data_IF_549576216846
#
_entry.id   IF_549576216846
#
_cell.length_a   1.000
_cell.length_b   1.000
_cell.length_c   1.000
_cell.angle_alpha   90.00
_cell.angle_beta   90.00
_cell.angle_gamma   90.00
#
_symmetry.space_group_name_H-M   'P 1'
#
loop_
_entity.id
_entity.type
_entity.pdbx_description
1 polymer ?
#
# COMPACT_ATOMS: atom_id res chain seq x y z
N UNK A 1 -8.03 25.99 -8.69
CA UNK A 1 -7.55 25.74 -7.46
C UNK A 1 -6.54 24.45 -7.83
N UNK A 2 -5.36 23.94 -6.93
CA UNK A 2 -4.32 23.49 -7.07
C UNK A 2 -4.75 21.74 -7.36
N UNK A 3 -3.76 21.32 -8.47
CA UNK A 3 -4.85 19.43 -8.42
C UNK A 3 -4.30 18.82 -7.56
N UNK A 4 -2.97 18.68 -7.07
CA UNK A 4 -2.39 17.80 -6.03
C UNK A 4 -3.44 18.26 -4.27
N UNK A 5 -3.86 17.78 -3.47
CA UNK A 5 -4.25 18.54 -2.66
C UNK A 5 -3.50 17.67 -1.18
N UNK A 6 -3.35 18.88 -0.54
CA UNK A 6 -3.25 19.14 0.52
C UNK A 6 -3.43 18.46 2.02
N UNK A 7 -2.62 18.32 2.80
CA UNK A 7 -3.02 17.95 4.36
C UNK A 7 -4.98 18.18 4.50
N UNK A 8 -4.82 19.75 4.55
CA UNK A 8 -5.78 20.27 4.87
C UNK A 8 -6.91 19.48 4.27
N UNK A 9 -7.10 19.00 2.56
CA UNK A 9 -8.04 19.01 1.73
C UNK A 9 -8.23 17.20 2.59
N UNK A 10 -7.14 16.66 2.48
CA UNK A 10 -7.03 15.35 2.90
C UNK A 10 -8.25 14.79 3.94
N UNK A 11 -7.66 15.46 5.08
CA UNK A 11 -8.46 15.53 6.11
C UNK A 11 -9.34 15.95 6.14
N UNK A 12 -10.01 17.25 5.97
CA UNK A 12 -11.64 17.14 5.68
C UNK A 12 -12.44 16.26 5.05
N UNK A 13 -11.51 15.80 3.57
CA UNK A 13 -12.44 14.40 3.05
C UNK A 13 -12.66 12.66 3.86
N UNK A 14 -11.12 12.73 4.55
CA UNK A 14 -11.25 11.58 5.64
C UNK A 14 -12.33 12.06 6.25
N UNK A 15 -12.50 12.98 7.21
CA UNK A 15 -12.93 13.13 8.57
C UNK A 15 -14.99 13.30 8.16
N UNK A 16 -15.20 13.84 6.95
CA UNK A 16 -16.15 14.48 6.62
C UNK A 16 -16.65 13.61 5.77
N UNK A 17 -15.99 13.11 4.81
CA UNK A 17 -16.77 11.92 3.68
C UNK A 17 -15.91 10.40 3.49
N UNK A 18 -15.20 10.40 5.26
CA UNK A 18 -15.06 8.91 5.35
C UNK A 18 -13.78 8.16 4.03
N UNK A 19 -13.51 9.12 3.23
CA UNK A 19 -12.30 8.93 2.05
C UNK A 19 -11.58 8.00 2.70
N UNK A 20 -10.74 8.17 4.04
CA UNK A 20 -10.03 7.11 4.46
C UNK A 20 -10.25 6.47 5.61
N UNK A 21 -10.00 5.50 5.86
CA UNK A 21 -10.97 4.90 7.21
C UNK A 21 -10.24 3.48 7.79
N UNK A 22 -9.39 3.21 9.09
CA UNK A 22 -9.24 4.36 9.85
C UNK A 22 -8.19 5.48 9.50
N UNK A 23 -8.27 7.01 10.05
CA UNK A 23 -7.53 8.31 9.41
C UNK A 23 -6.76 8.79 10.62
N UNK A 24 -5.14 8.75 10.30
CA UNK A 24 -4.72 9.24 11.17
C UNK A 24 -4.10 11.08 11.21
N UNK A 25 -4.44 11.75 11.48
CA UNK A 25 -4.51 13.12 10.98
C UNK A 25 -2.99 13.72 11.35
N UNK A 26 -2.15 12.95 11.57
CA UNK A 26 -0.50 13.41 11.93
C UNK A 26 0.10 12.09 11.40
N UNK A 27 1.55 12.31 11.21
CA UNK A 27 2.58 11.29 11.00
C UNK A 27 2.86 10.81 12.60
N UNK A 28 2.64 9.76 12.25
CA UNK A 28 3.46 8.75 13.73
C UNK A 28 4.79 8.43 13.14
N UNK A 29 5.94 8.31 14.11
CA UNK A 29 6.85 7.78 13.54
C UNK A 29 7.74 6.97 14.44
N UNK A 30 7.30 7.08 16.21
CA UNK A 30 8.48 6.69 16.97
C UNK A 30 8.29 5.31 16.55
N UNK A 31 9.45 4.81 16.46
CA UNK A 31 9.77 3.37 16.26
C UNK A 31 9.21 2.69 15.37
N UNK A 32 8.70 3.26 14.55
CA UNK A 32 8.14 2.36 13.39
C UNK A 32 8.40 2.87 12.22
N UNK A 33 7.90 2.04 10.61
CA UNK A 33 8.14 3.42 9.84
C UNK A 33 6.58 3.84 9.62
N UNK A 34 7.39 4.95 9.35
CA UNK A 34 5.89 5.97 9.41
C UNK A 34 4.69 5.99 8.52
N UNK A 35 3.68 6.45 9.34
CA UNK A 35 2.32 6.29 8.75
C UNK A 35 1.79 7.66 9.31
N UNK A 36 0.06 7.71 8.38
CA UNK A 36 -0.45 9.36 8.52
C UNK A 36 -0.34 10.16 7.94
N UNK A 37 -0.85 11.11 8.07
CA UNK A 37 -1.41 12.26 7.24
C UNK A 37 0.23 13.27 6.78
N UNK A 38 0.21 13.79 5.91
CA UNK A 38 1.32 14.28 5.73
C UNK A 38 1.41 15.48 5.21
N UNK A 39 2.34 16.62 4.46
CA UNK A 39 1.45 17.52 3.83
C UNK A 39 1.06 17.80 2.33
N UNK A 40 0.93 16.71 1.75
CA UNK A 40 0.42 16.41 0.39
C UNK A 40 -0.05 14.96 0.25
N UNK A 41 0.26 14.28 1.14
CA UNK A 41 -0.23 12.88 1.02
C UNK A 41 -0.72 11.90 2.08
N UNK A 42 -0.67 10.57 2.05
CA UNK A 42 -1.11 10.04 3.60
C UNK A 42 -0.37 8.81 3.23
N UNK A 43 0.17 8.24 4.14
CA UNK A 43 1.10 7.17 4.36
C UNK A 43 0.72 5.97 4.77
N UNK A 44 -0.35 5.20 3.77
CA UNK A 44 -0.91 3.73 4.05
C UNK A 44 -0.21 2.92 5.39
N UNK A 45 -0.81 2.16 5.47
CA UNK A 45 -0.21 0.52 6.42
C UNK A 45 -0.09 -0.31 5.93
N UNK A 46 0.17 -1.82 5.77
CA UNK A 46 0.18 -2.75 5.85
C UNK A 46 -0.46 -3.70 6.70
N UNK A 47 -1.12 -4.23 6.51
CA UNK A 47 -2.30 -5.33 7.13
C UNK A 47 -0.98 -6.48 7.50
N UNK A 48 -1.19 -6.95 8.83
CA UNK A 48 -0.68 -8.39 9.03
C UNK A 48 -1.30 -9.54 8.62
N UNK A 49 -1.85 -9.83 7.71
CA UNK A 49 -2.16 -10.64 6.29
C UNK A 49 -1.21 -10.47 5.03
N UNK A 50 -0.54 -11.06 4.45
CA UNK A 50 -0.13 -11.47 3.82
C UNK A 50 -0.22 -13.30 2.56
N UNK A 51 0.54 -12.85 1.38
CA UNK A 51 0.26 -13.98 0.16
C UNK A 51 1.61 -13.92 -0.01
N UNK A 52 2.41 -14.85 0.63
CA UNK A 52 3.73 -14.55 -0.32
C UNK A 52 4.23 -15.85 -1.41
N UNK A 53 4.90 -15.28 -2.54
CA UNK A 53 4.93 -16.21 -3.58
C UNK A 53 5.74 -17.08 -3.45
N UNK A 54 5.24 -18.51 -4.01
CA UNK A 54 6.00 -19.59 -4.31
C UNK A 54 6.12 -19.95 -5.86
N UNK A 55 7.37 -20.91 -6.22
CA UNK A 55 7.87 -21.29 -7.43
C UNK A 55 7.19 -23.00 -7.44
N UNK A 56 6.62 -23.53 -6.41
CA UNK A 56 6.55 -25.17 -6.37
C UNK A 56 5.55 -25.38 -7.08
N UNK A 57 4.41 -24.80 -7.31
CA UNK A 57 3.59 -25.41 -8.44
C UNK A 57 3.30 -24.83 -9.69
N UNK A 58 4.31 -23.94 -10.36
CA UNK A 58 4.09 -23.44 -11.13
C UNK A 58 5.66 -23.54 -12.13
N UNK A 59 5.57 -23.64 -13.69
CA UNK A 59 7.08 -23.45 -14.44
C UNK A 59 6.60 -22.41 -15.21
N UNK A 60 5.72 -21.58 -15.03
CA UNK A 60 5.63 -20.37 -15.72
C UNK A 60 4.40 -19.19 -15.13
N UNK A 61 4.83 -18.35 -14.93
CA UNK A 61 3.50 -16.86 -14.82
C UNK A 61 2.71 -16.38 -15.67
N UNK A 62 1.59 -17.17 -15.83
CA UNK A 62 0.60 -16.41 -16.62
C UNK A 62 -0.59 -15.93 -16.14
N UNK A 63 -0.66 -14.58 -16.05
CA UNK A 63 -1.59 -13.61 -15.29
C UNK A 63 -3.54 -14.36 -16.42
N UNK A 64 -3.43 -14.67 -17.32
CA UNK A 64 -4.62 -15.23 -17.53
C UNK A 64 -4.92 -16.39 -16.94
N UNK A 65 -4.19 -17.28 -16.62
CA UNK A 65 -4.11 -18.51 -15.98
C UNK A 65 -3.41 -18.76 -14.63
N UNK A 66 -3.73 -17.44 -13.68
CA UNK A 66 -2.55 -17.60 -12.51
C UNK A 66 -3.33 -18.62 -11.40
N UNK A 67 -2.23 -19.75 -11.05
CA UNK A 67 -2.79 -20.92 -10.41
C UNK A 67 -2.21 -20.33 -8.57
N UNK A 68 -3.53 -20.14 -8.06
CA UNK A 68 -3.87 -19.54 -6.48
C UNK A 68 -2.87 -20.49 -5.84
N UNK A 69 -2.13 -21.57 -6.24
CA UNK A 69 -1.56 -22.11 -5.16
C UNK A 69 0.05 -21.69 -4.96
N UNK A 70 0.27 -20.76 -5.82
CA UNK A 70 1.36 -20.07 -5.96
C UNK A 70 1.92 -19.26 -4.40
N UNK A 71 0.56 -19.26 -4.19
CA UNK A 71 0.65 -18.18 -2.79
C UNK A 71 0.66 -18.90 -1.44
N UNK A 72 1.80 -18.86 -0.14
CA UNK A 72 1.10 -19.50 1.21
C UNK A 72 0.49 -17.98 1.55
N UNK A 73 -0.53 -18.35 2.05
CA UNK A 73 -1.07 -17.52 3.17
C UNK A 73 -0.20 -17.38 4.66
N UNK A 74 -0.16 -16.11 4.71
CA UNK A 74 0.79 -15.99 6.72
C UNK A 74 0.45 -14.61 6.60
N UNK A 75 0.02 -14.85 8.36
CA UNK A 75 -0.76 -14.18 9.26
C UNK A 75 0.81 -13.54 10.05
N UNK A 76 0.96 -12.31 10.45
CA UNK A 76 2.38 -12.23 11.31
C UNK A 76 1.97 -10.51 10.75
N UNK A 77 3.02 -10.22 12.38
CA UNK A 77 3.43 -8.99 12.65
C UNK A 77 4.79 -8.70 11.55
N UNK A 78 5.62 -9.52 11.34
CA UNK A 78 6.89 -9.49 10.52
C UNK A 78 7.28 -10.38 9.47
N UNK A 79 6.19 -10.29 8.30
CA UNK A 79 6.52 -10.91 7.04
C UNK A 79 8.11 -11.30 6.35
N UNK A 80 8.27 -12.16 5.96
CA UNK A 80 9.65 -12.10 5.39
C UNK A 80 9.43 -12.65 3.38
N UNK A 81 9.70 -11.47 2.76
CA UNK A 81 9.53 -11.94 1.56
C UNK A 81 10.75 -12.51 1.04
N UNK A 82 11.11 -13.71 0.56
CA UNK A 82 12.22 -14.34 0.29
C UNK A 82 12.78 -13.35 -1.10
N UNK A 83 14.15 -13.70 -1.22
CA UNK A 83 15.12 -13.07 -2.52
C UNK A 83 14.33 -13.16 -3.63
N UNK A 84 14.40 -11.97 -4.46
CA UNK A 84 14.18 -12.34 -5.58
C UNK A 84 12.25 -12.62 -5.79
N UNK A 85 11.77 -12.54 -4.89
CA UNK A 85 10.41 -12.69 -5.00
C UNK A 85 9.02 -11.89 -4.56
N UNK A 86 7.78 -11.90 -4.43
CA UNK A 86 7.30 -10.83 -4.02
C UNK A 86 6.03 -11.21 -3.34
N UNK A 87 5.30 -10.70 -2.34
CA UNK A 87 4.46 -10.72 -1.29
C UNK A 87 3.06 -10.14 -2.20
N UNK A 88 1.87 -10.63 -2.00
CA UNK A 88 0.85 -9.48 -1.89
C UNK A 88 0.40 -9.14 -0.57
N UNK A 89 -0.53 -8.30 -0.05
CA UNK A 89 -1.03 -7.68 1.31
C UNK A 89 -1.82 -6.90 0.88
N UNK A 90 -3.02 -6.60 2.04
CA UNK A 90 -3.94 -5.78 1.86
C UNK A 90 -3.32 -3.99 2.78
N UNK A 91 -4.19 -3.13 2.77
CA UNK A 91 -3.80 -1.80 3.29
C UNK A 91 -4.94 -2.54 4.72
N UNK A 92 -4.20 -1.48 5.76
CA UNK A 92 -5.16 -1.83 7.21
C UNK A 92 -6.86 -0.51 6.66
N UNK A 93 -6.09 0.84 6.16
CA UNK A 93 -6.80 1.84 5.96
C UNK A 93 -8.03 1.28 4.12
N UNK A 94 -9.73 1.52 4.55
CA UNK A 94 -10.25 1.39 4.06
C UNK A 94 -10.73 2.65 3.16
N UNK A 95 -10.47 2.69 2.23
CA UNK A 95 -10.85 3.58 0.87
C UNK A 95 -12.28 3.83 0.19
N UNK A 96 -12.40 4.96 0.28
CA UNK A 96 -13.70 5.55 -0.40
C UNK A 96 -13.46 6.70 -1.25
N UNK A 97 -12.87 6.66 -2.99
CA UNK A 97 -12.59 7.70 -3.66
C UNK A 97 -13.86 8.49 -4.13
N UNK A 98 -13.90 9.74 -4.28
CA UNK A 98 -14.95 10.51 -4.95
C UNK A 98 -15.04 10.23 -6.70
N UNK A 99 -15.89 10.96 -6.86
CA UNK A 99 -15.64 10.65 -8.26
C UNK A 99 -14.92 11.87 -8.82
N UNK A 100 -14.49 12.97 -8.26
CA UNK A 100 -14.04 13.69 -8.89
C UNK A 100 -12.52 13.37 -8.16
N UNK A 101 -12.17 12.47 -8.18
CA UNK A 101 -10.40 12.17 -7.25
C UNK A 101 -9.91 11.28 -7.72
N UNK A 102 -9.35 11.26 -8.48
CA UNK A 102 -8.16 10.09 -8.85
C UNK A 102 -6.86 10.16 -7.75
N UNK A 103 -6.94 8.72 -7.12
CA UNK A 103 -5.18 8.80 -6.61
C UNK A 103 -4.58 7.92 -7.16
N UNK A 104 -2.83 8.41 -6.70
CA UNK A 104 -2.01 7.53 -6.91
C UNK A 104 -0.91 7.36 -6.07
N UNK A 105 -1.28 5.98 -5.77
CA UNK A 105 0.31 5.66 -4.60
C UNK A 105 1.43 5.11 -5.24
N UNK A 106 2.39 5.53 -4.31
CA UNK A 106 3.59 5.49 -4.55
C UNK A 106 4.73 4.60 -3.66
N UNK A 107 5.53 4.26 -3.32
CA UNK A 107 6.75 3.54 -2.92
C UNK A 107 6.94 4.57 -1.65
N UNK A 108 7.10 3.81 -0.62
CA UNK A 108 8.01 4.47 0.86
C UNK A 108 9.50 4.59 0.63
N UNK A 109 10.11 6.09 0.66
CA UNK A 109 11.74 5.48 0.75
C UNK A 109 12.29 4.86 1.36
N UNK A 110 11.90 4.56 2.99
CA UNK A 110 12.10 3.75 3.60
C UNK A 110 13.05 2.19 3.22
N UNK A 111 11.74 2.12 2.39
CA UNK A 111 11.73 0.39 2.06
C UNK A 111 12.42 0.60 0.35
N UNK A 112 12.37 1.59 -0.34
CA UNK A 112 12.94 1.91 -1.81
C UNK A 112 14.44 1.63 -1.67
N UNK A 113 14.84 2.30 -0.20
CA UNK A 113 16.81 2.48 -0.05
C UNK A 113 17.22 0.96 0.20
N UNK A 114 16.28 0.07 0.62
CA UNK A 114 16.60 -1.28 0.42
C UNK A 114 16.08 -2.37 -0.39
N UNK A 115 15.61 -1.74 -1.27
CA UNK A 115 15.49 -2.28 -2.51
C UNK A 115 14.00 -3.53 -2.85
N UNK A 116 13.29 -2.65 -2.08
CA UNK A 116 11.84 -2.97 -1.58
C UNK A 116 11.43 -2.22 -2.89
N UNK A 117 10.63 -2.71 -3.75
CA UNK A 117 9.14 -1.99 -4.40
C UNK A 117 8.16 -2.36 -3.90
N UNK A 118 7.05 -1.44 -4.02
CA UNK A 118 5.48 -1.43 -3.35
C UNK A 118 5.30 -1.06 -4.45
N UNK A 119 4.47 -1.60 -5.17
CA UNK A 119 3.20 -1.38 -6.56
C UNK A 119 2.04 -1.60 -6.81
N UNK A 120 1.33 -0.45 -7.05
CA UNK A 120 -0.18 -0.25 -6.68
C UNK A 120 -0.60 0.42 -7.86
N UNK A 121 -1.70 0.08 -8.54
CA UNK A 121 -2.71 1.02 -9.66
C UNK A 121 -2.90 1.99 -9.17
N UNK A 122 -3.46 2.64 -9.63
CA UNK A 122 -4.41 4.23 -9.30
C UNK A 122 -5.76 3.93 -8.72
N UNK A 123 -6.50 4.27 -7.45
CA UNK A 123 -7.67 4.41 -7.30
C UNK A 123 -8.36 5.40 -7.88
N UNK A 124 -9.20 4.65 -8.80
CA UNK A 124 -10.13 5.40 -9.88
C UNK A 124 -11.21 5.86 -8.79
N UNK A 125 -11.46 7.22 -9.24
CA UNK A 125 -12.72 7.54 -9.22
C UNK A 125 -14.19 6.89 -8.91
N UNK A 126 -14.65 7.04 -8.14
CA UNK A 126 -16.05 6.04 -6.93
C UNK A 126 -15.24 4.89 -7.05
N UNK A 127 -13.93 4.10 -6.95
CA UNK A 127 -13.71 3.27 -6.21
C UNK A 127 -13.29 3.07 -4.97
N UNK A 128 -14.16 1.75 -4.18
CA UNK A 128 -14.21 1.60 -2.39
C UNK A 128 -13.52 0.56 -2.73
N UNK A 129 -12.74 0.12 -0.86
CA UNK A 129 -12.27 -1.30 -0.91
C UNK A 129 -11.10 -1.07 -0.05
N UNK A 130 -10.63 -1.72 0.67
CA UNK A 130 -9.54 -2.21 0.89
C UNK A 130 -8.04 -2.06 -0.22
N UNK A 131 -6.76 -1.53 -0.34
CA UNK A 131 -5.96 -1.76 -1.42
C UNK A 131 -5.27 -2.73 -1.17
N UNK A 132 -5.03 -3.57 -2.12
CA UNK A 132 -4.30 -4.77 -2.93
C UNK A 132 -2.27 -4.01 -2.91
N UNK A 133 -1.77 -4.41 -2.00
CA UNK A 133 0.22 -4.09 -2.33
C UNK A 133 0.52 -5.08 -2.78
N UNK A 134 1.46 -4.95 -4.06
CA UNK A 134 2.55 -5.66 -4.84
C UNK A 134 4.00 -5.26 -4.06
N UNK A 135 4.24 -5.93 -3.22
CA UNK A 135 5.54 -5.94 -2.44
C UNK A 135 6.45 -6.86 -2.88
N UNK A 136 7.83 -6.43 -3.59
CA UNK A 136 8.62 -6.90 -4.37
C UNK A 136 9.86 -6.94 -3.33
N UNK A 137 10.36 -8.01 -3.53
CA UNK A 137 12.22 -8.17 -2.79
C UNK A 137 12.95 -8.27 -4.67
N UNK A 138 13.77 -6.99 -4.10
CA UNK A 138 14.66 -7.09 -5.94
C UNK A 138 16.04 -7.89 -5.30
N UNK A 139 15.96 -7.36 -3.82
CA UNK A 139 17.84 -8.16 -2.99
C UNK A 139 17.52 -9.80 -3.33
N UNK A 140 18.90 -10.04 -3.31
CA UNK A 140 19.79 -11.41 -2.95
C UNK A 140 19.04 -11.93 -1.61
N UNK A 141 18.57 -11.14 -0.82
CA UNK A 141 18.61 -11.46 0.47
C UNK A 141 17.17 -11.03 1.33
N UNK A 142 16.49 -12.11 1.94
CA UNK A 142 15.39 -12.23 2.36
C UNK A 142 15.05 -10.52 2.89
N UNK A 143 13.71 -9.92 2.53
CA UNK A 143 13.39 -8.93 3.29
C UNK A 143 12.20 -8.88 4.27
N UNK A 144 11.92 -7.75 5.47
CA UNK A 144 10.96 -7.84 6.62
C UNK A 144 10.21 -6.67 5.72
N UNK A 145 9.62 -6.54 6.12
CA UNK A 145 7.86 -6.27 6.42
C UNK A 145 7.12 -5.80 7.34
N UNK A 146 6.67 -4.85 8.18
CA UNK A 146 6.79 -4.80 9.35
C UNK A 146 5.06 -4.50 8.92
N UNK A 147 4.10 -5.30 9.68
CA UNK A 147 2.43 -5.29 9.86
C UNK A 147 2.75 -3.80 10.61
N UNK A 148 0.89 -3.57 10.24
CA UNK A 148 0.62 -2.52 11.15
C UNK A 148 1.55 -1.09 10.57
N UNK A 149 2.59 -0.71 10.40
CA UNK A 149 3.62 0.49 10.13
C UNK A 149 2.92 0.03 8.57
N UNK A 150 3.99 2.20 8.28
CA UNK A 150 3.70 2.45 7.00
C UNK A 150 4.43 1.67 5.96
N UNK A 151 3.98 2.13 4.56
CA UNK A 151 4.14 0.98 3.42
C UNK A 151 4.28 1.22 1.80
N UNK A 152 3.42 3.24 2.05
CA UNK A 152 3.30 3.35 0.96
C UNK A 152 2.61 4.87 0.79
N UNK A 153 2.83 5.38 0.07
CA UNK A 153 2.35 7.19 0.26
C UNK A 153 1.30 7.34 -0.51
N UNK A 154 0.13 7.85 -0.81
CA UNK A 154 -1.28 7.81 -1.63
C UNK A 154 -1.55 9.69 -1.55
N UNK A 155 -1.06 9.50 -2.76
CA UNK A 155 -1.19 11.08 -3.29
C UNK A 155 -3.03 11.44 -3.37
N UNK A 156 -3.48 12.74 -3.54
CA UNK A 156 -4.94 12.59 -4.34
C UNK A 156 -4.84 13.96 -5.47
N UNK A 157 -5.39 13.74 -6.41
CA UNK A 157 -5.49 14.54 -7.16
C UNK A 157 -7.01 14.55 -7.93
N UNK A 158 -7.08 15.98 -8.36
CA UNK A 158 -8.49 16.04 -8.63
C UNK A 158 -8.12 17.18 -10.53
N UNK A 159 -8.63 17.39 -11.20
CA UNK A 159 -8.77 17.50 -12.60
C UNK A 159 -9.69 19.28 -12.07
N UNK A 160 -8.90 19.96 -12.54
CA UNK A 160 -9.49 21.37 -13.06
C UNK A 160 -9.86 21.76 -13.63
#
# INVERSE_FOLDING_TARGET
>A
MPSIKADRWIKKMALEHGMIEPFEDRQVRERVVSYGLSSYGYDIRVADEFKIFTNINNTVIDPKNFDPRSFVDVKTDVCIVPPNSFALARTIEYFRIPRDVLTVCLGKSTYARCGIIVNVTPFEPEWEGFVTLEISNTTPLPARIYANEGIAQVLSLIHI
#
